data_IF_931626790333
#
_entry.id   IF_931626790333
#
_cell.length_a   1.000
_cell.length_b   1.000
_cell.length_c   1.000
_cell.angle_alpha   90.00
_cell.angle_beta   90.00
_cell.angle_gamma   90.00
#
_symmetry.space_group_name_H-M   'P 1'
#
loop_
_entity.id
_entity.type
_entity.pdbx_description
1 polymer ?
#
# COMPACT_ATOMS: atom_id res chain seq x y z
N UNK A 1 -16.89 -11.03 -6.54
CA UNK A 1 -17.27 -12.20 -5.97
C UNK A 1 -15.83 -13.32 -5.60
N UNK A 2 -16.07 -14.20 -4.52
CA UNK A 2 -14.18 -14.90 -3.59
C UNK A 2 -14.78 -16.38 -4.59
N UNK A 3 -13.71 -17.15 -4.56
CA UNK A 3 -13.50 -18.10 -5.43
C UNK A 3 -12.75 -19.06 -4.32
N UNK A 4 -12.69 -20.23 -3.91
CA UNK A 4 -11.78 -21.00 -3.01
C UNK A 4 -10.82 -21.48 -4.05
N UNK A 5 -9.79 -21.18 -3.68
CA UNK A 5 -8.85 -22.11 -4.13
C UNK A 5 -7.66 -22.89 -3.45
N UNK A 6 -7.29 -24.25 -3.66
CA UNK A 6 -6.51 -25.12 -2.70
C UNK A 6 -5.00 -25.05 -3.82
N UNK A 7 -3.78 -24.71 -2.94
CA UNK A 7 -2.63 -24.78 -3.04
C UNK A 7 -1.62 -25.14 -2.16
N UNK A 8 -0.64 -25.54 -2.43
CA UNK A 8 0.68 -25.68 -1.59
C UNK A 8 1.29 -24.53 -1.12
N UNK A 9 1.69 -24.02 -0.16
CA UNK A 9 2.46 -22.67 0.26
C UNK A 9 3.60 -23.57 1.24
N UNK A 10 4.79 -22.55 1.08
CA UNK A 10 5.69 -23.18 2.08
C UNK A 10 5.62 -22.58 3.48
N UNK A 11 5.71 -23.61 4.38
CA UNK A 11 5.34 -23.76 5.64
C UNK A 11 5.47 -22.55 5.92
N UNK A 12 7.05 -21.27 6.30
CA UNK A 12 7.39 -20.49 6.69
C UNK A 12 6.46 -19.44 5.78
N UNK A 13 5.92 -19.61 4.79
CA UNK A 13 5.64 -18.62 4.10
C UNK A 13 3.85 -18.57 4.85
N UNK A 14 3.06 -19.13 5.11
CA UNK A 14 2.04 -19.77 5.79
C UNK A 14 2.17 -18.76 7.38
N UNK A 15 3.49 -19.01 7.83
CA UNK A 15 3.55 -18.63 9.00
C UNK A 15 3.65 -17.45 9.01
N UNK A 16 4.19 -16.86 8.03
CA UNK A 16 4.36 -14.90 7.99
C UNK A 16 3.04 -14.45 7.80
N UNK A 17 2.71 -14.69 6.70
CA UNK A 17 1.15 -14.55 6.53
C UNK A 17 0.02 -14.89 7.99
N UNK A 18 0.10 -15.94 8.38
CA UNK A 18 -0.73 -15.81 9.38
C UNK A 18 -0.20 -14.48 10.50
N UNK A 19 1.31 -14.68 10.84
CA UNK A 19 1.47 -13.16 11.73
C UNK A 19 1.01 -12.04 11.30
N UNK A 20 1.13 -11.35 10.15
CA UNK A 20 0.12 -10.30 9.55
C UNK A 20 -0.78 -10.49 9.39
N UNK A 21 -1.91 -11.19 9.54
CA UNK A 21 -3.23 -11.36 9.64
C UNK A 21 -3.24 -11.13 11.29
N UNK A 22 -2.50 -11.49 12.18
CA UNK A 22 -2.60 -11.00 13.79
C UNK A 22 -2.55 -9.71 13.81
N UNK A 23 -1.54 -9.26 13.55
CA UNK A 23 -1.18 -7.71 13.61
C UNK A 23 -1.73 -7.00 13.25
N UNK A 24 -2.31 -7.24 12.31
CA UNK A 24 -3.36 -6.21 11.59
C UNK A 24 -4.98 -6.56 11.59
N UNK A 25 -4.77 -7.44 12.73
CA UNK A 25 -6.19 -7.89 13.00
C UNK A 25 -7.74 -8.15 11.88
N UNK A 26 -6.73 -9.04 10.96
CA UNK A 26 -7.64 -9.17 9.47
C UNK A 26 -7.63 -10.77 9.24
N UNK A 27 -8.52 -11.03 8.42
CA UNK A 27 -8.44 -12.35 7.85
C UNK A 27 -6.81 -13.11 6.83
N UNK A 28 -6.69 -14.18 7.47
CA UNK A 28 -5.48 -14.50 6.53
C UNK A 28 -5.72 -14.64 5.07
N UNK A 29 -7.15 -14.68 4.46
CA UNK A 29 -7.24 -14.36 3.17
C UNK A 29 -7.47 -13.29 2.54
N UNK A 30 -7.20 -12.52 3.73
CA UNK A 30 -7.49 -10.80 2.67
C UNK A 30 -5.74 -10.96 2.52
N UNK A 31 -4.91 -10.77 3.25
CA UNK A 31 -3.53 -10.94 3.45
C UNK A 31 -3.03 -11.53 2.22
N UNK A 32 -3.66 -12.95 1.76
CA UNK A 32 -3.24 -13.83 0.78
C UNK A 32 -4.14 -12.83 -0.69
N UNK A 33 -5.20 -12.32 -0.63
CA UNK A 33 -5.07 -11.56 -1.85
C UNK A 33 -4.59 -10.36 -2.38
N UNK A 34 -4.26 -9.34 -0.91
CA UNK A 34 -3.74 -8.45 -1.08
C UNK A 34 -2.33 -8.55 -1.34
N UNK A 35 -1.72 -9.75 -1.43
CA UNK A 35 -0.40 -10.03 -1.65
C UNK A 35 -0.32 -10.73 -3.26
N UNK A 36 -1.42 -10.96 -3.50
CA UNK A 36 -1.47 -11.39 -5.43
C UNK A 36 -2.06 -10.14 -5.85
N UNK A 37 -2.70 -9.24 -5.41
CA UNK A 37 -3.05 -8.11 -6.29
C UNK A 37 -2.14 -7.47 -6.60
N UNK A 38 -1.12 -7.24 -5.24
CA UNK A 38 0.29 -6.45 -5.45
C UNK A 38 1.07 -6.98 -5.97
N UNK A 39 1.39 -8.04 -6.37
CA UNK A 39 2.48 -8.79 -7.14
C UNK A 39 1.55 -8.94 -8.67
N UNK A 40 0.51 -9.13 -8.98
CA UNK A 40 -0.15 -8.86 -10.27
C UNK A 40 -0.13 -7.66 -10.61
N UNK A 41 -0.58 -6.71 -9.65
CA UNK A 41 -0.45 -4.95 -9.88
C UNK A 41 1.12 -4.09 -10.40
N UNK A 42 1.87 -4.93 -10.05
CA UNK A 42 3.77 -4.48 -10.14
C UNK A 42 4.31 -5.06 -11.65
N UNK A 43 3.56 -5.77 -12.32
CA UNK A 43 3.69 -5.18 -13.68
C UNK A 43 3.41 -4.58 -14.58
N UNK A 44 1.99 -3.54 -14.27
CA UNK A 44 1.32 -2.15 -15.10
C UNK A 44 1.66 -0.78 -14.25
N UNK A 45 3.24 -0.53 -13.77
CA UNK A 45 3.96 0.12 -13.34
C UNK A 45 4.61 0.91 -14.72
N UNK A 46 4.35 1.09 -15.79
CA UNK A 46 5.13 1.65 -17.11
C UNK A 46 6.07 2.69 -16.33
N UNK A 47 7.35 2.54 -16.48
CA UNK A 47 7.48 3.68 -15.89
C UNK A 47 8.30 4.93 -16.32
N UNK A 48 7.05 5.26 -17.32
CA UNK A 48 6.91 6.52 -18.06
C UNK A 48 5.12 7.23 -17.25
N UNK A 49 4.56 6.24 -16.73
CA UNK A 49 3.61 6.31 -16.23
C UNK A 49 3.88 7.39 -14.68
N UNK A 50 4.89 6.68 -14.33
CA UNK A 50 5.40 7.04 -12.86
C UNK A 50 6.60 8.60 -13.06
N UNK A 51 7.06 8.88 -14.16
CA UNK A 51 7.65 10.11 -14.39
C UNK A 51 6.64 10.84 -14.71
N UNK A 52 5.80 10.87 -15.35
CA UNK A 52 4.65 11.63 -15.36
C UNK A 52 4.03 12.06 -14.06
N UNK A 53 3.71 11.06 -13.66
CA UNK A 53 2.70 11.47 -12.13
C UNK A 53 3.98 11.74 -11.32
N UNK A 54 5.02 12.09 -11.37
CA UNK A 54 6.24 12.88 -10.06
C UNK A 54 6.34 13.89 -11.23
N UNK A 55 6.50 13.88 -12.19
CA UNK A 55 6.52 15.18 -13.13
C UNK A 55 5.63 16.36 -12.71
N UNK A 56 3.88 15.77 -12.70
CA UNK A 56 3.11 16.20 -12.15
C UNK A 56 2.44 17.11 -10.92
N UNK A 57 3.14 16.08 -10.11
CA UNK A 57 3.48 16.42 -8.59
C UNK A 57 4.25 17.83 -8.30
N UNK A 58 5.63 17.49 -8.90
CA UNK A 58 6.38 18.86 -8.75
C UNK A 58 6.02 19.82 -9.18
N UNK A 59 5.71 19.80 -10.89
CA UNK A 59 5.14 20.74 -11.26
C UNK A 59 3.51 21.78 -11.21
N UNK A 60 3.18 21.20 -10.44
CA UNK A 60 2.27 22.28 -9.60
C UNK A 60 2.04 22.65 -8.40
N UNK A 61 2.40 24.38 -8.40
CA UNK A 61 2.96 25.11 -7.13
C UNK A 61 2.10 24.26 -5.99
N UNK A 62 2.30 23.95 -5.17
CA UNK A 62 1.25 23.79 -4.06
C UNK A 62 1.11 24.82 -3.63
N UNK A 63 -1.09 24.54 -3.69
CA UNK A 63 -1.59 25.70 -3.42
C UNK A 63 -2.35 25.55 -1.85
N UNK A 64 -1.47 25.68 -0.88
CA UNK A 64 -1.59 25.62 0.24
C UNK A 64 -1.38 27.24 0.86
N UNK A 65 -1.84 27.55 1.54
CA UNK A 65 -1.80 28.78 2.15
C UNK A 65 -0.77 28.98 3.25
N UNK A 66 0.03 29.37 3.89
CA UNK A 66 1.08 29.54 5.18
C UNK A 66 0.28 28.65 6.44
N UNK A 67 -0.66 28.95 6.63
CA UNK A 67 -1.55 28.46 7.37
C UNK A 67 -2.00 26.80 6.87
N UNK A 68 -2.38 26.55 6.14
CA UNK A 68 -2.14 25.02 5.86
C UNK A 68 -1.17 24.25 5.51
N UNK A 69 -0.29 24.59 5.25
CA UNK A 69 0.86 24.56 5.12
C UNK A 69 2.08 24.38 6.66
N UNK A 70 1.77 24.68 7.37
CA UNK A 70 1.82 24.72 9.08
C UNK A 70 1.29 23.85 9.43
N UNK A 71 -0.32 23.64 9.25
CA UNK A 71 -1.00 22.22 9.63
C UNK A 71 -0.14 21.05 9.48
N UNK A 72 0.05 21.14 7.96
CA UNK A 72 0.26 19.54 7.15
C UNK A 72 1.80 19.24 8.40
N UNK A 73 2.66 20.49 8.27
CA UNK A 73 4.08 20.14 9.22
C UNK A 73 3.61 19.95 10.45
N UNK A 74 2.72 20.40 11.37
CA UNK A 74 1.74 19.78 12.88
C UNK A 74 1.04 18.67 12.70
N UNK A 75 0.32 18.57 11.99
CA UNK A 75 0.04 16.79 12.02
C UNK A 75 0.77 15.60 11.69
N UNK A 76 2.13 15.86 11.69
CA UNK A 76 2.95 15.26 11.77
C UNK A 76 3.82 15.24 12.97
N UNK A 77 3.56 15.74 13.81
CA UNK A 77 4.12 14.95 15.32
C UNK A 77 3.31 14.12 15.62
N UNK A 78 3.60 12.87 15.55
CA UNK A 78 3.60 11.55 16.83
C UNK A 78 2.54 11.46 17.43
N UNK A 79 1.35 11.09 17.31
CA UNK A 79 0.36 11.00 18.31
C UNK A 79 0.76 9.51 18.16
N UNK A 80 1.26 8.99 19.72
CA UNK A 80 1.69 7.80 19.88
C UNK A 80 0.65 6.31 20.10
#
# INVERSE_FOLDING_TARGET
MKKKVGTLLDEEVIRHAKRRAAEESRPLSDVIQDALVSYLSDKVQDPKKRGKAYQFFCERPIRISKDQFKQVLEEDTWDS
#
